data_IF_672149722473
#
_entry.id   IF_672149722473
#
_cell.length_a   1.000
_cell.length_b   1.000
_cell.length_c   1.000
_cell.angle_alpha   90.00
_cell.angle_beta   90.00
_cell.angle_gamma   90.00
#
_symmetry.space_group_name_H-M   'P 1'
#
loop_
_entity.id
_entity.type
_entity.pdbx_description
1 polymer ?
#
# COMPACT_ATOMS: atom_id res chain seq x y z
N UNK A 1 23.47 3.39 30.54
CA UNK A 1 22.74 3.82 28.83
C UNK A 1 21.55 4.37 28.96
N UNK A 2 21.02 5.04 27.84
CA UNK A 2 20.13 5.32 28.14
C UNK A 2 18.55 4.95 26.85
N UNK A 3 17.54 3.77 27.50
CA UNK A 3 17.04 3.50 26.43
C UNK A 3 15.18 4.21 26.44
N UNK A 4 15.65 5.57 26.44
CA UNK A 4 14.43 6.42 26.33
C UNK A 4 13.74 6.85 24.56
N UNK A 5 14.38 6.14 23.80
CA UNK A 5 13.61 6.35 22.36
C UNK A 5 14.37 5.15 21.51
N UNK A 6 14.14 4.79 20.44
CA UNK A 6 14.13 3.70 19.44
C UNK A 6 16.01 3.62 19.18
N UNK A 7 16.53 4.92 18.72
CA UNK A 7 17.90 5.02 18.21
C UNK A 7 18.83 4.90 19.49
N UNK A 8 18.48 5.44 20.98
CA UNK A 8 19.03 5.13 21.97
C UNK A 8 19.55 4.00 22.35
N UNK A 9 18.38 2.77 22.09
CA UNK A 9 18.25 1.71 22.04
C UNK A 9 19.36 0.75 20.95
N UNK A 10 18.90 0.81 19.62
CA UNK A 10 20.03 0.65 18.84
C UNK A 10 21.53 0.61 18.94
N UNK A 11 21.37 1.89 19.31
CA UNK A 11 22.84 2.42 19.70
C UNK A 11 23.31 1.26 20.88
N UNK A 12 22.91 1.25 21.84
CA UNK A 12 23.19 0.58 22.90
C UNK A 12 23.30 -1.03 22.49
N UNK A 13 22.22 -1.65 22.22
CA UNK A 13 22.55 -2.75 21.04
C UNK A 13 23.77 -3.32 20.28
N UNK A 14 23.47 -1.76 19.00
CA UNK A 14 25.18 -2.08 18.37
C UNK A 14 26.30 -2.17 19.04
N UNK A 15 26.35 -1.35 20.13
CA UNK A 15 27.89 -1.43 21.21
C UNK A 15 28.06 -2.83 21.74
N UNK A 16 26.66 -3.52 22.27
CA UNK A 16 27.13 -4.96 22.71
C UNK A 16 27.19 -5.95 21.81
N UNK A 17 26.52 -5.74 20.57
CA UNK A 17 26.74 -6.83 19.46
C UNK A 17 28.31 -6.83 18.71
N UNK A 18 28.99 -5.56 18.73
CA UNK A 18 29.83 -5.32 18.30
C UNK A 18 31.26 -5.70 19.26
N UNK A 19 30.75 -6.48 20.40
CA UNK A 19 31.57 -7.35 21.13
C UNK A 19 31.68 -9.10 20.59
N UNK A 20 30.91 -9.20 19.87
CA UNK A 20 30.57 -10.19 19.23
C UNK A 20 30.67 -10.55 17.40
N UNK A 21 30.25 -9.77 17.20
CA UNK A 21 30.51 -9.27 15.77
C UNK A 21 30.37 -7.96 14.64
N UNK A 22 31.58 -7.56 14.19
CA UNK A 22 31.78 -6.53 13.55
C UNK A 22 30.67 -6.34 12.45
N UNK A 23 29.19 -5.76 12.44
CA UNK A 23 28.55 -5.84 11.05
C UNK A 23 29.24 -4.81 9.99
N UNK A 24 29.86 -3.98 9.92
CA UNK A 24 30.39 -3.06 9.01
C UNK A 24 31.28 -4.09 8.22
N UNK A 25 32.29 -4.92 8.68
CA UNK A 25 32.69 -5.94 8.37
C UNK A 25 32.76 -6.96 7.70
N UNK A 26 31.78 -7.38 7.59
CA UNK A 26 30.36 -8.63 7.34
C UNK A 26 30.35 -8.84 5.61
N UNK A 27 30.77 -9.82 5.09
CA UNK A 27 29.81 -9.80 3.73
C UNK A 27 28.46 -10.42 3.83
N UNK A 28 27.43 -10.18 2.74
CA UNK A 28 25.98 -10.16 2.63
C UNK A 28 26.13 -11.85 2.94
N UNK A 29 26.48 -13.51 2.26
CA UNK A 29 26.90 -14.08 3.54
C UNK A 29 27.01 -14.74 4.82
N UNK A 30 27.74 -13.50 5.56
CA UNK A 30 28.52 -13.89 7.63
C UNK A 30 27.18 -13.24 7.52
N UNK A 31 26.16 -12.20 6.89
CA UNK A 31 25.04 -11.05 7.36
C UNK A 31 23.82 -12.27 7.36
N UNK A 32 23.70 -13.24 6.66
CA UNK A 32 22.77 -14.01 5.84
C UNK A 32 22.72 -15.24 7.13
N UNK A 33 23.64 -15.55 7.37
CA UNK A 33 24.53 -16.86 7.92
C UNK A 33 23.60 -16.45 9.82
N UNK A 34 24.49 -14.94 10.46
CA UNK A 34 23.91 -13.98 11.54
C UNK A 34 22.73 -14.32 11.80
N UNK A 35 21.92 -13.34 11.12
CA UNK A 35 20.25 -13.62 10.89
C UNK A 35 19.92 -14.74 10.77
N UNK A 36 19.73 -16.19 10.41
CA UNK A 36 19.27 -17.53 10.87
C UNK A 36 19.83 -17.51 12.59
N UNK A 37 21.20 -17.60 12.89
CA UNK A 37 21.59 -17.41 14.26
C UNK A 37 20.34 -16.67 15.29
N UNK A 38 20.38 -15.34 14.90
CA UNK A 38 19.44 -14.30 15.57
C UNK A 38 17.81 -14.32 15.37
N UNK A 39 17.48 -15.14 14.43
CA UNK A 39 15.98 -15.42 14.09
C UNK A 39 15.52 -16.31 15.07
N UNK A 40 16.30 -17.64 15.38
CA UNK A 40 16.70 -18.99 16.18
C UNK A 40 16.70 -18.85 17.57
N UNK A 41 17.41 -17.96 18.05
CA UNK A 41 17.61 -16.59 19.51
C UNK A 41 16.46 -16.39 19.78
N UNK A 42 15.41 -15.53 19.28
CA UNK A 42 14.59 -14.56 18.76
C UNK A 42 13.34 -15.73 18.78
N UNK A 43 13.21 -16.71 18.34
CA UNK A 43 12.05 -18.12 18.38
C UNK A 43 12.04 -18.41 19.82
N UNK A 44 13.36 -18.80 20.40
CA UNK A 44 13.36 -19.40 21.72
C UNK A 44 13.17 -18.41 22.59
N UNK A 45 13.38 -16.96 22.91
CA UNK A 45 13.02 -16.20 23.67
C UNK A 45 11.36 -16.31 23.36
N UNK A 46 10.80 -15.88 22.13
CA UNK A 46 9.07 -15.94 21.88
C UNK A 46 8.79 -17.23 22.46
N UNK A 47 9.11 -18.32 22.52
CA UNK A 47 8.67 -19.63 22.95
C UNK A 47 8.58 -19.37 24.65
N UNK A 48 9.71 -19.03 25.35
CA UNK A 48 10.22 -18.54 26.68
C UNK A 48 8.65 -17.83 27.55
N UNK A 49 8.49 -16.86 26.63
CA UNK A 49 6.92 -15.78 26.99
C UNK A 49 5.75 -16.66 27.11
N UNK A 50 5.53 -17.84 25.91
CA UNK A 50 4.57 -18.31 26.01
C UNK A 50 4.73 -19.02 27.48
N UNK A 51 5.79 -20.18 28.15
CA UNK A 51 6.02 -20.97 29.03
C UNK A 51 5.81 -20.08 30.25
N UNK A 52 5.84 -18.45 30.35
CA UNK A 52 5.73 -18.01 31.41
C UNK A 52 4.01 -17.76 31.89
N UNK A 53 3.11 -18.28 31.08
CA UNK A 53 1.54 -18.70 30.67
C UNK A 53 1.45 -20.37 31.17
N UNK A 54 0.42 -20.65 31.44
CA UNK A 54 -0.56 -21.47 31.55
C UNK A 54 -1.27 -22.02 30.34
N UNK A 55 -0.15 -22.39 29.25
CA UNK A 55 -0.76 -22.13 27.82
C UNK A 55 -1.44 -24.20 27.15
N UNK A 56 -1.35 -24.92 28.26
CA UNK A 56 -1.70 -26.27 28.22
C UNK A 56 -3.02 -26.35 29.06
N UNK A 57 -4.09 -26.50 28.25
CA UNK A 57 -4.96 -26.85 28.76
C UNK A 57 -5.35 -28.38 29.59
N UNK A 58 -4.61 -29.42 29.12
CA UNK A 58 -3.92 -30.46 29.97
C UNK A 58 -2.98 -30.60 31.71
N UNK A 59 -2.96 -29.45 31.62
CA UNK A 59 -2.03 -29.19 33.07
C UNK A 59 -2.54 -28.48 33.98
N UNK A 60 -2.80 -28.58 35.18
CA UNK A 60 -3.06 -27.93 36.05
C UNK A 60 -2.79 -26.89 36.32
N UNK A 61 -4.00 -25.91 36.10
CA UNK A 61 -3.72 -24.67 35.85
C UNK A 61 -3.72 -23.41 37.13
N UNK A 62 -2.91 -23.93 38.12
CA UNK A 62 -3.16 -22.98 39.37
C UNK A 62 -2.40 -22.66 39.40
N UNK A 63 -0.88 -22.66 38.70
CA UNK A 63 0.03 -21.57 39.07
C UNK A 63 -0.42 -20.37 38.44
N UNK A 64 0.11 -19.08 39.15
CA UNK A 64 -0.42 -18.16 38.88
C UNK A 64 0.99 -17.47 37.57
N UNK A 65 0.60 -16.29 36.72
CA UNK A 65 1.18 -16.38 35.80
C UNK A 65 2.31 -15.61 36.09
N UNK A 66 3.47 -15.94 35.58
CA UNK A 66 4.91 -15.27 36.01
C UNK A 66 5.38 -14.17 34.89
N UNK A 67 4.70 -12.45 35.54
CA UNK A 67 4.87 -11.80 35.00
C UNK A 67 6.48 -11.25 34.95
N UNK A 68 7.20 -11.34 36.03
CA UNK A 68 8.52 -11.36 35.90
C UNK A 68 9.26 -11.82 34.73
N UNK A 69 8.76 -13.30 34.71
CA UNK A 69 9.33 -14.09 33.27
C UNK A 69 9.33 -13.81 32.11
N UNK A 70 7.70 -12.97 32.04
CA UNK A 70 7.13 -12.36 30.63
C UNK A 70 7.94 -11.63 30.28
N UNK A 71 8.05 -10.61 31.36
CA UNK A 71 9.00 -9.46 31.21
C UNK A 71 10.07 -9.21 30.70
N UNK A 72 11.26 -10.04 31.02
CA UNK A 72 12.67 -10.18 30.97
C UNK A 72 12.60 -10.98 29.26
N UNK A 73 11.82 -12.19 29.05
CA UNK A 73 12.05 -12.89 27.88
C UNK A 73 11.50 -11.71 26.81
N UNK A 74 10.52 -10.98 27.34
CA UNK A 74 10.37 -9.90 26.10
C UNK A 74 10.86 -8.77 25.35
N UNK A 75 12.32 -8.91 26.68
CA UNK A 75 13.31 -7.65 26.52
C UNK A 75 13.90 -8.07 26.15
N UNK A 76 14.78 -9.55 26.26
CA UNK A 76 15.51 -10.48 25.41
C UNK A 76 15.02 -10.74 24.25
N UNK A 77 14.18 -10.85 23.87
CA UNK A 77 13.53 -10.56 22.89
C UNK A 77 13.35 -9.36 21.24
N UNK A 78 13.33 -8.46 22.62
CA UNK A 78 13.39 -7.05 21.88
C UNK A 78 14.65 -7.00 21.53
N UNK A 79 15.50 -6.94 22.07
CA UNK A 79 17.41 -7.30 21.91
C UNK A 79 17.66 -7.76 20.49
N UNK A 80 16.97 -9.00 20.27
CA UNK A 80 17.29 -9.70 19.08
C UNK A 80 16.73 -8.72 17.97
N UNK A 81 15.73 -8.12 18.28
CA UNK A 81 15.29 -7.54 17.04
C UNK A 81 15.98 -6.64 16.67
N UNK A 82 16.26 -5.72 17.35
CA UNK A 82 17.26 -4.51 17.52
C UNK A 82 18.88 -4.89 16.73
N UNK A 83 19.34 -6.45 17.20
CA UNK A 83 20.25 -6.63 16.51
C UNK A 83 20.43 -7.39 15.11
N UNK A 84 18.89 -7.77 14.86
CA UNK A 84 18.62 -8.08 13.56
C UNK A 84 18.71 -6.88 12.37
N UNK A 85 18.25 -5.20 13.25
CA UNK A 85 17.89 -4.29 12.38
C UNK A 85 19.20 -3.33 12.45
N UNK A 86 20.41 -3.40 13.13
CA UNK A 86 21.91 -3.69 13.09
C UNK A 86 22.22 -3.68 12.52
N UNK A 87 22.26 -5.19 12.10
CA UNK A 87 23.36 -6.22 11.28
C UNK A 87 22.65 -5.68 9.70
N UNK A 88 21.16 -4.79 9.61
CA UNK A 88 21.42 -4.90 7.84
C UNK A 88 21.34 -3.09 7.94
N UNK A 89 21.75 -2.57 8.94
CA UNK A 89 21.57 -1.16 9.26
C UNK A 89 20.21 -0.16 8.92
N UNK A 90 19.96 -0.94 9.49
CA UNK A 90 18.35 -0.20 9.22
C UNK A 90 18.29 0.82 11.14
N UNK A 91 18.44 1.85 10.54
CA UNK A 91 17.81 2.73 11.94
C UNK A 91 16.53 3.15 12.58
N UNK A 92 16.27 3.74 13.47
CA UNK A 92 15.25 3.94 14.43
C UNK A 92 13.84 4.81 13.55
N UNK A 93 14.47 5.65 12.73
CA UNK A 93 13.38 6.43 11.37
C UNK A 93 13.17 5.51 10.61
N UNK A 94 13.54 5.08 10.00
CA UNK A 94 13.19 3.71 9.31
C UNK A 94 12.42 3.12 9.54
N UNK A 95 12.67 2.12 10.72
CA UNK A 95 11.81 1.29 11.49
C UNK A 95 10.55 2.06 12.18
N UNK A 96 10.61 2.89 12.69
CA UNK A 96 9.35 3.75 13.34
C UNK A 96 8.29 4.34 12.12
N UNK A 97 8.87 4.65 10.64
CA UNK A 97 8.60 4.80 9.49
C UNK A 97 7.62 3.28 9.28
N UNK A 98 8.24 2.00 9.14
CA UNK A 98 7.45 0.99 8.64
C UNK A 98 6.52 0.97 9.76
N UNK A 99 6.47 0.91 11.15
CA UNK A 99 5.57 1.05 12.53
C UNK A 99 4.51 1.59 11.78
N UNK A 100 4.44 2.80 11.83
CA UNK A 100 3.16 3.86 11.64
C UNK A 100 2.92 3.15 10.40
N UNK A 101 3.61 3.26 8.99
CA UNK A 101 2.59 2.43 8.00
C UNK A 101 2.31 1.25 7.90
N UNK A 102 2.46 0.35 9.03
CA UNK A 102 1.77 -0.89 9.11
C UNK A 102 0.60 -0.89 10.29
N UNK A 103 0.68 0.53 11.22
CA UNK A 103 -0.52 0.58 12.20
C UNK A 103 -1.60 1.09 11.30
N UNK A 104 -1.31 2.11 10.28
CA UNK A 104 -1.92 2.36 9.28
C UNK A 104 -2.88 1.54 8.38
N UNK A 105 -1.93 0.59 7.58
CA UNK A 105 -2.51 -1.04 7.30
C UNK A 105 -3.83 -1.18 8.20
N UNK A 106 -3.25 -1.79 9.53
CA UNK A 106 -3.99 -2.46 10.47
C UNK A 106 -5.73 -1.71 10.95
N UNK A 107 -5.18 -0.40 10.96
CA UNK A 107 -6.21 0.40 11.15
C UNK A 107 -7.18 0.37 10.36
N UNK A 108 -6.59 0.65 9.04
CA UNK A 108 -7.43 0.85 7.49
C UNK A 108 -8.29 -0.87 7.52
N UNK A 109 -7.18 -1.82 7.48
CA UNK A 109 -8.07 -3.23 7.55
C UNK A 109 -9.08 -3.31 8.59
N UNK A 110 -9.10 -2.81 9.89
CA UNK A 110 -10.15 -3.73 10.89
C UNK A 110 -11.16 -2.70 10.58
N UNK A 111 -11.28 -0.91 10.28
CA UNK A 111 -12.09 -0.40 9.56
C UNK A 111 -12.98 -1.25 8.62
N UNK A 112 -12.61 -1.92 8.05
CA UNK A 112 -13.09 -2.62 6.33
C UNK A 112 -13.35 -4.64 6.71
N UNK A 113 -12.29 -4.70 7.66
CA UNK A 113 -13.20 -6.32 7.16
C UNK A 113 -13.88 -7.04 8.13
N UNK A 114 -14.67 -5.87 9.26
CA UNK A 114 -16.67 -5.80 9.32
C UNK A 114 -17.07 -5.85 8.68
N UNK A 115 -17.30 -5.34 7.28
CA UNK A 115 -18.27 -4.85 6.34
C UNK A 115 -18.96 -6.12 5.60
N UNK A 116 -19.74 -6.05 5.21
CA UNK A 116 -19.93 -7.06 4.15
C UNK A 116 -20.92 -6.31 2.70
N UNK A 117 -21.09 -6.96 1.71
CA UNK A 117 -21.51 -6.55 0.72
C UNK A 117 -23.34 -7.49 0.95
N UNK A 118 -24.09 -6.33 1.02
CA UNK A 118 -26.01 -6.38 1.33
C UNK A 118 -26.57 -6.81 0.40
N UNK A 119 -26.43 -6.23 -0.72
CA UNK A 119 -27.00 -6.36 -2.15
C UNK A 119 -26.73 -4.95 -2.94
N UNK A 120 -26.09 -3.68 -1.85
CA UNK A 120 -26.53 -2.53 -2.41
C UNK A 120 -25.80 -2.42 -3.88
N UNK A 121 -25.95 -1.15 -4.63
CA UNK A 121 -25.03 -1.20 -5.79
C UNK A 121 -23.54 -0.47 -6.09
N UNK A 122 -22.78 -0.78 -6.36
CA UNK A 122 -21.34 -1.07 -6.48
C UNK A 122 -20.54 0.10 -7.18
N UNK A 123 -19.83 0.94 -6.71
CA UNK A 123 -18.72 1.67 -7.39
C UNK A 123 -17.40 1.21 -6.95
N UNK A 124 -16.75 1.23 -8.65
CA UNK A 124 -15.23 0.44 -8.59
C UNK A 124 -14.66 1.78 -8.63
N UNK A 125 -13.82 2.12 -8.10
CA UNK A 125 -12.71 2.92 -8.26
C UNK A 125 -11.47 2.92 -8.63
N UNK A 126 -10.82 2.86 -9.75
CA UNK A 126 -9.42 2.79 -9.68
C UNK A 126 -9.02 4.12 -8.82
N UNK A 127 -7.54 3.80 -8.35
CA UNK A 127 -6.89 5.00 -7.43
C UNK A 127 -5.89 5.94 -8.02
N UNK A 128 -5.07 5.19 -9.21
CA UNK A 128 -4.02 6.43 -9.87
C UNK A 128 -4.53 7.31 -10.64
N UNK A 129 -4.46 8.11 -10.94
CA UNK A 129 -5.37 9.32 -11.97
C UNK A 129 -6.90 9.18 -12.20
N UNK A 130 -6.96 8.49 -10.57
CA UNK A 130 -8.57 8.62 -10.72
C UNK A 130 -8.77 9.63 -9.06
N UNK A 131 -8.45 8.62 -7.73
CA UNK A 131 -8.78 9.39 -6.78
C UNK A 131 -7.11 10.11 -6.48
N UNK A 132 -6.14 9.81 -6.64
CA UNK A 132 -4.64 10.10 -6.11
C UNK A 132 -3.90 10.78 -7.92
N UNK A 133 -3.76 11.68 -7.95
CA UNK A 133 -2.80 12.50 -8.66
C UNK A 133 -1.94 11.41 -9.58
N UNK A 134 -1.68 10.85 -9.71
CA UNK A 134 -0.02 9.81 -9.91
C UNK A 134 0.77 10.38 -10.94
N UNK A 135 0.07 10.39 -11.65
CA UNK A 135 1.10 11.27 -13.47
C UNK A 135 1.86 12.31 -13.16
N UNK A 136 1.31 13.53 -12.42
CA UNK A 136 1.52 14.50 -12.24
C UNK A 136 2.49 14.74 -11.36
N UNK A 137 2.62 14.17 -10.30
CA UNK A 137 3.46 13.60 -9.32
C UNK A 137 4.35 12.93 -9.43
N UNK A 138 4.52 11.92 -10.29
CA UNK A 138 5.58 11.29 -10.76
C UNK A 138 6.54 12.53 -11.78
N UNK A 139 5.72 12.73 -13.01
CA UNK A 139 6.61 13.47 -13.54
C UNK A 139 7.21 14.11 -12.73
N UNK A 140 6.53 15.39 -11.97
CA UNK A 140 7.18 16.30 -11.46
C UNK A 140 8.66 15.88 -10.64
N UNK A 141 8.13 15.15 -9.97
CA UNK A 141 9.60 14.27 -9.15
C UNK A 141 10.34 14.10 -10.23
N UNK A 142 9.97 13.35 -11.08
CA UNK A 142 10.90 12.86 -12.44
C UNK A 142 11.75 13.87 -12.85
N UNK A 143 11.11 14.93 -13.17
CA UNK A 143 11.70 16.03 -13.76
C UNK A 143 12.35 17.23 -12.54
N UNK A 144 12.43 17.01 -11.80
CA UNK A 144 13.02 17.29 -10.77
C UNK A 144 14.57 17.17 -10.17
N UNK A 145 14.62 15.61 -10.71
CA UNK A 145 15.63 14.54 -10.19
C UNK A 145 16.38 14.48 -11.37
N UNK A 146 16.10 14.72 -12.82
CA UNK A 146 16.63 14.63 -14.37
C UNK A 146 16.94 16.00 -15.01
N UNK A 147 16.75 17.05 -14.36
CA UNK A 147 16.58 18.25 -14.98
C UNK A 147 16.03 18.36 -16.00
N UNK A 148 15.14 18.01 -16.48
CA UNK A 148 14.74 18.14 -17.86
C UNK A 148 12.95 18.31 -17.31
N UNK A 149 12.42 18.80 -18.23
CA UNK A 149 10.86 18.74 -17.86
C UNK A 149 10.33 17.60 -18.66
N UNK A 150 9.16 16.60 -17.73
CA UNK A 150 8.98 15.69 -18.31
C UNK A 150 7.06 15.81 -18.75
N UNK A 151 6.67 15.88 -19.00
CA UNK A 151 5.31 17.26 -19.78
C UNK A 151 4.03 15.52 -18.91
N UNK A 152 3.17 16.34 -17.88
CA UNK A 152 2.30 15.02 -17.24
C UNK A 152 1.00 14.86 -18.49
N UNK A 153 0.48 15.94 -19.12
CA UNK A 153 -0.05 15.94 -20.20
C UNK A 153 0.66 15.04 -21.70
N UNK A 154 1.51 14.25 -21.48
CA UNK A 154 2.04 13.67 -22.95
C UNK A 154 0.76 12.80 -22.84
N UNK A 155 0.50 12.61 -24.06
CA UNK A 155 -0.16 11.77 -24.90
C UNK A 155 0.26 10.08 -24.57
N UNK A 156 1.40 9.91 -23.94
CA UNK A 156 1.85 8.61 -23.58
C UNK A 156 1.64 8.16 -22.13
N UNK A 157 1.11 6.50 -22.06
CA UNK A 157 0.83 6.04 -21.58
C UNK A 157 2.33 6.15 -20.45
N UNK A 158 2.73 6.49 -18.83
CA UNK A 158 3.88 6.33 -18.19
C UNK A 158 4.89 7.53 -18.79
N UNK A 159 4.93 8.37 -20.13
CA UNK A 159 5.68 9.05 -20.32
C UNK A 159 7.11 8.27 -21.42
N UNK A 160 6.80 7.04 -21.56
CA UNK A 160 7.86 5.98 -21.46
C UNK A 160 9.13 7.17 -22.68
N UNK A 161 8.43 7.56 -23.81
CA UNK A 161 8.63 8.69 -24.86
C UNK A 161 9.62 8.96 -24.56
N UNK A 162 9.57 10.23 -23.19
CA UNK A 162 9.49 11.37 -22.87
C UNK A 162 11.28 11.39 -21.92
N UNK A 163 10.81 9.81 -21.13
CA UNK A 163 11.87 9.26 -20.27
C UNK A 163 13.10 8.48 -21.34
N UNK A 164 12.76 8.30 -22.77
CA UNK A 164 13.59 8.13 -23.93
C UNK A 164 14.61 8.91 -24.17
N UNK A 165 13.90 9.91 -24.73
CA UNK A 165 14.32 11.18 -25.30
C UNK A 165 15.70 11.62 -24.63
N UNK A 166 15.81 11.45 -23.19
CA UNK A 166 16.86 11.97 -22.04
C UNK A 166 17.43 10.59 -21.63
N UNK A 167 17.08 9.64 -22.13
CA UNK A 167 17.91 8.33 -21.96
C UNK A 167 17.90 7.81 -20.46
N UNK A 168 17.12 8.00 -19.71
CA UNK A 168 16.31 7.91 -18.51
C UNK A 168 16.04 6.40 -18.40
N UNK A 169 16.01 5.71 -17.22
CA UNK A 169 15.52 4.28 -17.33
C UNK A 169 13.63 4.67 -16.44
N UNK A 170 12.65 5.34 -16.88
CA UNK A 170 11.57 4.99 -16.55
C UNK A 170 11.27 3.98 -15.62
N UNK A 171 11.24 2.97 -15.45
CA UNK A 171 11.12 1.43 -14.25
C UNK A 171 11.79 2.31 -13.74
N UNK A 172 13.49 2.54 -13.79
CA UNK A 172 14.43 2.75 -12.89
C UNK A 172 13.76 3.53 -11.55
N UNK A 173 12.97 5.03 -12.11
CA UNK A 173 12.54 6.03 -11.45
C UNK A 173 11.56 5.64 -11.04
N UNK A 174 10.81 5.11 -11.51
CA UNK A 174 9.39 4.75 -10.48
C UNK A 174 9.62 3.33 -9.47
N UNK A 175 10.63 2.79 -9.59
CA UNK A 175 11.16 2.10 -8.41
C UNK A 175 11.14 2.85 -7.56
N UNK A 176 12.34 3.43 -7.84
CA UNK A 176 13.15 5.09 -6.73
C UNK A 176 12.05 6.06 -6.46
N UNK A 177 11.12 5.95 -7.09
CA UNK A 177 9.72 6.79 -6.54
C UNK A 177 8.80 6.07 -5.61
N UNK A 178 8.88 4.84 -6.11
CA UNK A 178 7.68 3.88 -4.72
C UNK A 178 9.12 3.62 -3.68
N UNK A 179 10.01 3.53 -3.73
CA UNK A 179 11.21 3.17 -2.64
C UNK A 179 11.11 4.29 -1.73
N UNK A 180 11.24 5.47 -2.14
CA UNK A 180 11.46 7.43 -1.56
C UNK A 180 9.71 7.18 -0.89
N UNK A 181 8.88 6.14 -0.91
CA UNK A 181 7.55 6.45 -0.31
C UNK A 181 6.32 7.32 -1.27
N UNK A 182 6.96 7.98 -2.49
CA UNK A 182 6.20 9.10 -3.13
C UNK A 182 4.77 8.85 -3.14
N UNK A 183 4.29 7.47 -3.04
CA UNK A 183 2.85 7.32 -3.26
C UNK A 183 2.04 7.65 -1.67
N UNK A 184 3.08 7.71 -1.22
CA UNK A 184 2.17 8.83 0.32
C UNK A 184 2.23 10.40 0.25
N UNK A 185 2.57 11.12 -1.14
CA UNK A 185 2.37 12.46 -0.72
C UNK A 185 1.19 12.91 -2.22
N UNK A 186 1.00 11.76 -2.83
CA UNK A 186 0.48 11.95 -3.97
C UNK A 186 -0.92 12.82 -3.57
N UNK A 187 -1.14 14.21 -4.36
CA UNK A 187 -2.33 15.15 -4.11
C UNK A 187 -3.24 13.81 -4.69
N UNK A 188 -4.41 14.47 -3.91
CA UNK A 188 -6.22 13.77 -4.26
C UNK A 188 -6.92 14.86 -5.39
N UNK A 189 -7.73 14.47 -5.82
CA UNK A 189 -8.11 14.70 -7.12
C UNK A 189 -9.72 14.72 -6.23
N UNK A 190 -9.87 15.45 -5.58
CA UNK A 190 -11.35 16.42 -5.51
C UNK A 190 -12.51 15.93 -5.98
N UNK A 191 -12.56 16.32 -7.54
CA UNK A 191 -13.76 15.99 -8.07
C UNK A 191 -14.39 14.03 -8.11
N UNK A 192 -13.20 13.48 -8.17
CA UNK A 192 -13.43 12.31 -7.90
C UNK A 192 -13.21 11.60 -6.16
N UNK A 193 -13.02 12.51 -5.46
CA UNK A 193 -13.01 12.40 -3.98
C UNK A 193 -14.27 12.64 -3.94
N UNK A 194 -15.33 13.79 -4.67
CA UNK A 194 -16.26 14.74 -4.18
C UNK A 194 -17.24 13.34 -4.69
N UNK A 195 -17.05 12.57 -5.97
CA UNK A 195 -18.14 11.35 -6.48
C UNK A 195 -18.14 10.11 -5.25
N UNK A 196 -16.90 9.86 -5.19
CA UNK A 196 -16.67 8.73 -3.99
C UNK A 196 -17.61 9.43 -3.00
N UNK A 197 -17.55 10.13 -2.15
CA UNK A 197 -18.70 10.65 -1.12
C UNK A 197 -19.78 10.92 -1.23
N UNK A 198 -20.14 11.67 -2.58
CA UNK A 198 -21.52 11.18 -3.08
C UNK A 198 -22.15 10.37 -2.89
N UNK A 199 -21.05 8.63 -4.20
CA UNK A 199 -22.04 7.75 -4.18
C UNK A 199 -22.35 6.91 -2.54
N UNK A 200 -21.12 7.05 -1.78
CA UNK A 200 -21.36 6.89 -0.59
C UNK A 200 -22.35 6.98 0.78
N UNK A 201 -23.03 8.31 0.46
CA UNK A 201 -24.10 9.05 0.81
C UNK A 201 -25.48 8.69 -0.03
N UNK A 202 -25.43 7.84 -0.91
CA UNK A 202 -26.11 7.51 -2.11
C UNK A 202 -26.65 5.92 -1.90
N UNK A 203 -25.87 5.22 -0.67
CA UNK A 203 -25.85 3.97 -0.31
C UNK A 203 -24.84 2.95 -1.24
N UNK A 204 -24.25 3.47 -2.06
CA UNK A 204 -23.24 2.35 -2.68
C UNK A 204 -22.31 1.97 -1.91
N UNK A 205 -21.81 0.28 -2.00
CA UNK A 205 -20.65 0.14 -1.67
C UNK A 205 -19.50 0.21 -2.71
N UNK A 206 -18.38 1.08 -2.14
CA UNK A 206 -17.14 1.54 -2.60
C UNK A 206 -16.20 0.54 -1.97
N UNK A 207 -15.86 0.37 -3.78
CA UNK A 207 -14.43 -0.82 -4.10
C UNK A 207 -13.49 -0.25 -4.82
N UNK A 208 -12.25 -0.05 -3.84
CA UNK A 208 -10.90 0.24 -4.49
C UNK A 208 -10.56 -0.64 -5.35
N UNK A 209 -10.58 -0.38 -6.28
CA UNK A 209 -9.36 -1.69 -7.59
C UNK A 209 -7.98 -0.85 -7.99
N UNK A 210 -7.00 -0.95 -7.60
CA UNK A 210 -5.86 -0.94 -8.29
C UNK A 210 -4.83 -1.48 -8.41
N UNK A 211 -4.20 -1.28 -9.81
CA UNK A 211 -2.95 -2.07 -10.37
C UNK A 211 -1.48 -2.19 -9.99
N UNK A 212 -1.59 -1.08 -8.92
CA UNK A 212 -0.25 -1.48 -8.04
C UNK A 212 0.14 -2.73 -7.41
N UNK A 213 1.42 -3.21 -7.48
CA UNK A 213 1.72 -4.25 -7.71
C UNK A 213 1.63 -4.26 -5.55
N UNK A 214 0.92 -5.75 -5.23
CA UNK A 214 0.57 -6.23 -3.82
C UNK A 214 2.42 -6.23 -3.45
N UNK A 215 2.64 -7.29 -4.11
CA UNK A 215 4.39 -7.70 -3.88
C UNK A 215 5.55 -6.90 -3.19
N UNK A 216 5.19 -5.60 -3.50
CA UNK A 216 6.12 -4.48 -3.33
C UNK A 216 5.59 -3.88 -1.94
N UNK A 217 5.98 -4.10 -0.87
CA UNK A 217 5.87 -4.25 0.60
C UNK A 217 5.62 -2.57 0.41
N UNK A 218 6.66 -1.66 0.12
CA UNK A 218 6.45 0.26 -0.16
C UNK A 218 5.23 0.33 -0.38
N UNK A 219 5.08 -0.12 -1.67
CA UNK A 219 3.80 0.29 -2.11
C UNK A 219 2.28 0.07 -1.55
N UNK A 220 2.33 -1.36 -1.82
CA UNK A 220 1.39 -1.87 -0.59
C UNK A 220 1.49 -1.10 0.17
N UNK A 221 1.74 -0.87 1.37
CA UNK A 221 1.74 -0.14 2.70
C UNK A 221 1.94 1.49 2.79
N UNK A 222 2.16 2.17 1.16
CA UNK A 222 1.64 3.46 0.98
C UNK A 222 0.34 3.65 0.63
N UNK A 223 -0.20 2.85 0.17
CA UNK A 223 -1.77 3.07 -0.08
C UNK A 223 -2.75 3.03 0.79
N UNK A 224 -2.29 2.47 1.47
CA UNK A 224 -2.86 2.40 3.03
C UNK A 224 -2.71 3.70 3.15
N UNK A 225 -1.28 4.17 4.23
CA UNK A 225 -1.33 5.02 4.48
C UNK A 225 -1.87 6.38 3.83
N UNK A 226 -1.56 6.62 2.48
CA UNK A 226 -2.44 7.52 1.75
C UNK A 226 -3.93 7.58 1.97
N UNK A 227 -4.40 6.19 1.66
CA UNK A 227 -6.21 6.06 1.92
C UNK A 227 -6.55 6.70 3.45
N UNK A 228 -5.41 6.60 4.02
CA UNK A 228 -5.98 6.84 5.94
C UNK A 228 -5.62 8.37 5.76
N UNK A 229 -4.29 8.98 5.51
CA UNK A 229 -4.05 10.30 5.60
C UNK A 229 -5.37 10.81 4.92
N UNK A 230 -6.03 10.53 3.40
CA UNK A 230 -6.40 11.38 2.95
C UNK A 230 -8.35 11.54 3.37
N UNK A 231 -8.63 10.26 4.81
CA UNK A 231 -9.91 9.84 4.84
C UNK A 231 -10.90 9.17 3.86
N UNK A 232 -10.23 8.56 3.34
CA UNK A 232 -10.88 7.88 1.85
C UNK A 232 -11.98 6.71 2.72
N UNK A 233 -13.01 6.53 2.52
CA UNK A 233 -14.01 5.85 3.41
C UNK A 233 -14.69 4.45 2.41
N UNK A 234 -13.48 3.95 2.02
CA UNK A 234 -14.06 2.78 1.52
C UNK A 234 -14.30 1.59 1.86
N UNK A 235 -15.41 0.39 1.13
CA UNK A 235 -16.24 -0.78 2.09
C UNK A 235 -14.65 -1.92 2.24
N UNK A 236 -13.82 -1.57 0.43
CA UNK A 236 -13.09 -2.09 0.18
C UNK A 236 -12.36 -2.14 -0.64
N UNK A 237 -10.30 -2.59 -0.67
CA UNK A 237 -9.68 -2.33 -1.31
C UNK A 237 -8.87 -3.54 -1.95
N UNK A 238 -9.04 -3.68 -3.40
CA UNK A 238 -8.26 -4.50 -3.97
C UNK A 238 -7.06 -4.55 -4.48
N UNK A 239 -6.11 -4.89 -4.83
CA UNK A 239 -4.59 -4.88 -5.87
C UNK A 239 -5.00 -6.03 -6.59
N UNK A 240 -5.57 -5.12 -8.12
CA UNK A 240 -5.22 -6.52 -9.02
C UNK A 240 -5.14 -5.54 -10.70
N UNK A 241 -3.99 -6.37 -10.97
CA UNK A 241 -3.24 -6.05 -12.68
C UNK A 241 -4.30 -6.51 -13.46
N UNK A 242 -5.26 -7.55 -13.63
CA UNK A 242 -6.56 -7.79 -13.88
C UNK A 242 -7.55 -7.13 -13.28
N UNK A 243 -8.14 -6.30 -13.66
CA UNK A 243 -9.17 -5.93 -12.91
C UNK A 243 -10.21 -6.36 -13.12
N UNK A 244 -10.85 -6.67 -14.26
CA UNK A 244 -12.52 -6.79 -14.91
C UNK A 244 -12.35 -8.62 -14.73
N UNK A 245 -11.03 -9.55 -14.46
CA UNK A 245 -11.29 -11.27 -13.84
C UNK A 245 -11.43 -10.92 -12.25
N UNK A 246 -10.11 -9.90 -11.44
CA UNK A 246 -10.76 -9.54 -9.83
C UNK A 246 -12.50 -9.51 -10.06
N UNK A 247 -13.15 -8.65 -10.66
CA UNK A 247 -14.33 -8.37 -10.48
C UNK A 247 -15.40 -9.46 -10.59
N UNK A 248 -14.99 -10.12 -11.84
CA UNK A 248 -15.96 -11.24 -12.08
C UNK A 248 -16.10 -12.18 -11.36
N UNK A 249 -14.93 -12.52 -10.09
CA UNK A 249 -15.02 -13.25 -8.72
C UNK A 249 -15.77 -13.02 -7.97
N UNK A 250 -15.96 -11.86 -7.69
CA UNK A 250 -17.33 -11.09 -6.81
C UNK A 250 -18.46 -11.68 -6.89
N UNK A 251 -18.90 -11.50 -5.70
CA UNK A 251 -20.25 -12.18 -5.10
C UNK A 251 -21.59 -10.84 -5.58
N UNK A 252 -21.24 -9.51 -5.57
CA UNK A 252 -21.92 -8.44 -6.70
C UNK A 252 -21.95 -8.66 -8.29
N UNK A 253 -21.25 -9.59 -8.86
CA UNK A 253 -21.08 -9.60 -10.17
C UNK A 253 -21.73 -10.15 -10.91
N UNK A 254 -22.51 -11.16 -10.42
CA UNK A 254 -23.89 -11.60 -11.05
C UNK A 254 -25.16 -10.93 -10.20
N UNK A 255 -25.18 -9.83 -9.65
CA UNK A 255 -26.40 -9.01 -9.49
C UNK A 255 -26.10 -7.91 -10.09
N UNK A 256 -25.08 -7.43 -11.16
CA UNK A 256 -25.73 -6.61 -12.45
C UNK A 256 -25.74 -4.73 -11.53
N UNK A 257 -25.89 -4.84 -10.47
CA UNK A 257 -25.72 -3.17 -10.18
C UNK A 257 -24.37 -2.98 -9.57
N UNK A 258 -23.32 -2.33 -11.08
CA UNK A 258 -22.18 -1.78 -10.54
C UNK A 258 -21.79 -1.05 -11.36
N UNK A 259 -20.86 -0.16 -11.97
CA UNK A 259 -19.91 -0.01 -12.49
C UNK A 259 -18.62 1.32 -11.76
N UNK A 260 -17.76 1.16 -13.05
CA UNK A 260 -16.72 1.31 -12.57
C UNK A 260 -16.01 2.87 -13.03
N UNK A 261 -14.86 3.25 -12.11
CA UNK A 261 -14.85 4.29 -12.74
C UNK A 261 -12.85 4.08 -12.83
N UNK A 262 -12.58 4.62 -14.06
CA UNK A 262 -11.33 4.12 -14.50
C UNK A 262 -10.58 4.65 -15.97
N UNK A 263 -9.34 5.60 -15.48
CA UNK A 263 -8.78 6.57 -16.59
C UNK A 263 -7.60 5.18 -17.43
N UNK A 264 -7.66 4.43 -17.17
CA UNK A 264 -6.74 3.66 -18.25
C UNK A 264 -7.89 2.72 -19.17
N UNK A 265 -7.25 3.37 -20.41
CA UNK A 265 -7.61 2.85 -21.45
C UNK A 265 -7.88 1.48 -21.28
N UNK A 266 -6.65 1.22 -21.24
CA UNK A 266 -7.12 -0.96 -21.09
C UNK A 266 -8.11 -1.18 -20.62
N UNK A 267 -8.15 -0.76 -19.30
CA UNK A 267 -9.14 -1.41 -17.98
C UNK A 267 -10.39 -1.13 -19.06
N UNK A 268 -10.87 0.17 -19.13
CA UNK A 268 -11.87 0.78 -19.27
C UNK A 268 -12.91 -0.09 -21.39
N UNK A 269 -11.60 -0.34 -21.64
CA UNK A 269 -12.01 -1.38 -23.13
C UNK A 269 -12.65 -2.67 -22.36
N UNK A 270 -11.53 -2.66 -21.08
CA UNK A 270 -12.04 -4.25 -20.80
C UNK A 270 -13.56 -4.88 -20.10
N UNK A 271 -13.49 -3.37 -18.93
CA UNK A 271 -15.29 -3.16 -18.52
C UNK A 271 -15.93 -3.26 -19.40
N UNK A 272 -15.57 -2.68 -20.40
CA UNK A 272 -17.16 -2.18 -21.73
C UNK A 272 -17.05 -3.20 -22.52
N UNK A 273 -16.34 -4.29 -22.92
CA UNK A 273 -16.50 -5.02 -23.85
C UNK A 273 -17.03 -5.99 -22.74
N UNK A 274 -17.26 -6.18 -21.70
CA UNK A 274 -18.03 -7.30 -20.73
C UNK A 274 -19.58 -6.72 -19.95
N UNK A 275 -19.59 -5.54 -20.69
CA UNK A 275 -20.69 -4.96 -20.59
C UNK A 275 -20.79 -4.25 -19.19
N UNK A 276 -19.63 -3.99 -18.34
CA UNK A 276 -19.66 -2.80 -17.64
C UNK A 276 -19.30 -1.64 -17.81
N UNK A 277 -20.57 -1.08 -17.22
CA UNK A 277 -20.29 0.93 -17.31
C UNK A 277 -19.49 0.85 -16.90
N UNK A 278 -18.66 1.83 -17.44
CA UNK A 278 -17.40 3.20 -16.98
C UNK A 278 -17.07 4.24 -17.12
N UNK A 279 -17.17 5.14 -16.08
CA UNK A 279 -17.01 6.04 -16.10
C UNK A 279 -15.48 6.60 -16.23
N UNK A 280 -14.84 7.24 -17.30
CA UNK A 280 -13.53 7.72 -18.13
C UNK A 280 -13.28 8.87 -17.96
N UNK A 281 -12.44 9.68 -16.39
CA UNK A 281 -11.74 10.98 -16.66
C UNK A 281 -11.09 11.09 -18.06
N UNK A 282 -11.58 12.17 -18.69
CA UNK A 282 -10.94 12.71 -19.90
C UNK A 282 -9.06 12.97 -19.56
N UNK A 283 -8.47 11.80 -20.24
CA UNK A 283 -6.61 11.81 -20.15
C UNK A 283 -6.55 12.61 -21.68
N UNK A 284 -5.18 12.86 -21.71
CA UNK A 284 -4.55 12.60 -23.04
C UNK A 284 -4.33 11.46 -23.64
N UNK A 285 -4.08 10.30 -22.61
CA UNK A 285 -3.40 8.85 -23.40
C UNK A 285 -4.88 8.35 -23.08
N UNK A 286 -6.39 8.60 -22.63
CA UNK A 286 -7.44 7.46 -22.85
C UNK A 286 -8.80 7.52 -23.84
N UNK A 287 -7.74 9.16 -25.11
CA UNK A 287 -8.95 9.07 -26.04
C UNK A 287 -9.54 7.73 -26.83
N UNK A 288 -9.02 6.72 -27.16
CA UNK A 288 -9.62 5.98 -27.66
C UNK A 288 -10.35 5.19 -27.42
N UNK A 289 -11.12 5.08 -26.02
CA UNK A 289 -11.92 4.46 -25.41
C UNK A 289 -13.28 5.64 -25.78
N UNK A 290 -13.16 6.64 -25.97
CA UNK A 290 -13.78 7.43 -26.09
C UNK A 290 -15.50 7.09 -27.31
N UNK A 291 -16.28 6.89 -27.25
CA UNK A 291 -17.42 5.97 -28.55
C UNK A 291 -17.40 5.16 -28.13
N UNK A 292 -16.86 4.32 -27.09
CA UNK A 292 -17.29 2.65 -27.04
C UNK A 292 -18.42 2.22 -26.19
N UNK A 293 -19.01 1.52 -26.73
CA UNK A 293 -20.48 1.33 -26.31
C UNK A 293 -20.07 0.91 -24.69
N UNK A 294 -20.63 1.52 -23.61
CA UNK A 294 -20.82 1.22 -22.10
C UNK A 294 -19.88 1.80 -21.43
N UNK A 295 -18.99 3.21 -22.36
CA UNK A 295 -18.08 4.11 -21.52
C UNK A 295 -18.47 4.92 -21.75
N UNK A 296 -18.54 5.72 -20.31
CA UNK A 296 -19.41 7.13 -20.43
C UNK A 296 -17.44 8.19 -19.63
N UNK A 297 -17.79 8.89 -21.28
CA UNK A 297 -16.59 9.76 -21.22
C UNK A 297 -16.87 10.96 -20.59
N UNK A 298 -15.81 11.28 -18.68
CA UNK A 298 -15.89 12.72 -18.46
C UNK A 298 -15.15 13.91 -18.86
N UNK A 299 -15.59 15.08 -19.60
CA UNK A 299 -14.60 15.75 -20.30
C UNK A 299 -13.96 16.53 -18.81
N UNK A 300 -12.45 16.94 -19.26
CA UNK A 300 -11.93 17.43 -18.26
C UNK A 300 -12.46 18.81 -17.59
N UNK A 301 -12.45 18.87 -16.38
CA UNK A 301 -13.18 20.02 -15.55
C UNK A 301 -14.91 19.98 -15.14
N UNK A 302 -15.22 18.82 -16.11
CA UNK A 302 -16.71 18.51 -15.66
C UNK A 302 -17.34 17.63 -14.20
N UNK A 303 -18.05 18.25 -13.41
CA UNK A 303 -18.89 17.39 -12.51
C UNK A 303 -18.80 15.86 -12.88
N UNK A 304 -17.85 14.95 -12.11
CA UNK A 304 -18.32 13.52 -12.68
C UNK A 304 -19.76 13.00 -12.40
N UNK A 305 -20.16 13.61 -11.24
CA UNK A 305 -21.45 13.58 -10.76
C UNK A 305 -22.81 13.31 -11.46
N UNK A 306 -22.21 14.61 -12.39
CA UNK A 306 -23.76 14.35 -13.85
C UNK A 306 -23.58 13.58 -14.93
N UNK A 307 -22.38 12.72 -14.86
CA UNK A 307 -22.10 11.54 -15.42
C UNK A 307 -22.48 9.98 -14.94
N UNK A 308 -22.79 9.82 -13.82
CA UNK A 308 -23.16 8.59 -12.60
C UNK A 308 -23.70 7.88 -14.31
N UNK A 309 -23.69 6.43 -14.17
CA UNK A 309 -24.61 5.46 -15.40
C UNK A 309 -25.29 5.40 -14.68
N UNK A 310 -26.50 4.86 -15.10
CA UNK A 310 -28.26 4.36 -14.70
C UNK A 310 -27.56 2.52 -14.43
N UNK A 311 -27.68 2.08 -13.56
CA UNK A 311 -27.35 0.37 -13.12
C UNK A 311 -28.53 -0.17 -12.46
#
# INVERSE_FOLDING_TARGET
>A
MNWSNLDDALTAQKVFSDLFFDSSKMSDKQREESLKTLVLALHSEATGIVEAVNYKDHRCADEPVDQSKILYKAVDAYRYILAILNLWGIDGNNFAAALSQKDDFLHYRHKVSGRQWGGQPVALFDMDDVLANFRKSFCEWSSKKCGHFIDPESDEYYNVREFKKIGVNSEGYFKEFMDGHGLVSLERDEQYIGLLNHLKTQGYWIQIITSRPASELACFYDTYTWLRKNNIDADGVAFAAEKFIWLSKQPYYSGGKYFAIDDSAKHSAEYAKHGVKVLVPEKSYNKEVKGLANVVYVPHGEDPIKFIPEI
#
